data_IF_641141943727
#
_entry.id   IF_641141943727
#
_cell.length_a   1.000
_cell.length_b   1.000
_cell.length_c   1.000
_cell.angle_alpha   90.00
_cell.angle_beta   90.00
_cell.angle_gamma   90.00
#
_symmetry.space_group_name_H-M   'P 1'
#
loop_
_entity.id
_entity.type
_entity.pdbx_description
1 polymer ?
#
# COMPACT_ATOMS: atom_id res chain seq x y z
N UNK A 1 -9.99 -11.76 -10.83
CA UNK A 1 -8.26 -11.84 -11.17
C UNK A 1 -8.01 -10.34 -9.83
N UNK A 2 -8.29 -10.51 -8.59
CA UNK A 2 -7.59 -9.81 -7.51
C UNK A 2 -6.07 -10.00 -6.45
N UNK A 3 -5.14 -9.76 -7.92
CA UNK A 3 -3.83 -10.11 -7.31
C UNK A 3 -3.43 -8.97 -7.61
N UNK A 4 -2.27 -8.24 -6.69
CA UNK A 4 -1.24 -6.85 -6.67
C UNK A 4 -0.71 -6.32 -7.40
N UNK A 5 0.00 -7.86 -8.52
CA UNK A 5 0.10 -7.64 -9.92
C UNK A 5 -0.37 -7.53 -11.25
N UNK A 6 -1.68 -7.52 -10.94
CA UNK A 6 -2.59 -7.07 -11.80
C UNK A 6 -2.83 -5.46 -11.92
N UNK A 7 -2.14 -5.01 -11.18
CA UNK A 7 -2.03 -3.05 -11.21
C UNK A 7 -1.29 -2.72 -12.43
N UNK A 8 -1.95 -1.76 -13.23
CA UNK A 8 -1.57 -1.03 -14.60
C UNK A 8 -1.07 0.53 -14.46
N UNK A 9 -0.55 1.04 -13.32
CA UNK A 9 -0.08 1.48 -13.06
C UNK A 9 -0.94 3.04 -12.98
N UNK A 10 -2.19 3.07 -13.70
CA UNK A 10 -2.92 4.06 -14.22
C UNK A 10 -3.11 5.44 -12.99
N UNK A 11 -2.80 5.38 -11.77
CA UNK A 11 -2.81 6.16 -10.36
C UNK A 11 -3.97 6.71 -10.29
N UNK A 12 -5.22 5.93 -10.93
CA UNK A 12 -6.85 6.36 -10.37
C UNK A 12 -7.02 6.08 -8.98
N UNK A 13 -6.31 5.06 -8.51
CA UNK A 13 -6.35 4.86 -7.01
C UNK A 13 -6.27 5.90 -5.89
N UNK A 14 -5.08 6.56 -6.38
CA UNK A 14 -4.28 7.65 -5.94
C UNK A 14 -4.77 8.97 -6.13
N UNK A 15 -4.93 9.02 -7.52
CA UNK A 15 -5.87 10.35 -7.73
C UNK A 15 -7.29 10.62 -7.36
N UNK A 16 -7.67 9.55 -6.59
CA UNK A 16 -9.14 9.05 -6.03
C UNK A 16 -9.06 9.58 -4.15
N UNK A 17 -7.72 9.61 -3.65
CA UNK A 17 -7.59 9.63 -2.58
C UNK A 17 -7.63 10.73 -1.77
N UNK A 18 -8.39 11.47 -1.06
CA UNK A 18 -8.30 12.77 -0.69
C UNK A 18 -6.56 12.44 0.82
N UNK A 19 -6.42 11.74 0.99
CA UNK A 19 -4.97 11.67 2.02
C UNK A 19 -3.84 12.11 1.26
N UNK A 20 -3.89 11.84 -0.28
CA UNK A 20 -2.93 11.74 -1.29
C UNK A 20 -2.89 12.96 -2.26
N UNK A 21 -4.04 13.71 -2.07
CA UNK A 21 -3.93 15.37 -2.46
C UNK A 21 -3.67 16.01 -1.45
N UNK A 22 -3.84 15.78 -0.32
CA UNK A 22 -3.25 16.74 0.87
C UNK A 22 -1.65 16.33 1.28
N UNK A 23 -1.43 15.15 1.36
CA UNK A 23 -0.16 14.63 1.70
C UNK A 23 1.05 14.00 0.33
N UNK A 24 0.47 14.39 -0.90
CA UNK A 24 1.52 13.49 -1.95
C UNK A 24 2.51 13.49 -2.40
N UNK A 25 2.98 14.75 -1.50
CA UNK A 25 4.42 14.96 -1.33
C UNK A 25 5.63 13.79 -0.35
N UNK A 26 4.78 13.12 1.00
CA UNK A 26 5.43 12.65 1.75
C UNK A 26 4.68 10.88 1.59
N UNK A 27 3.19 10.64 1.06
CA UNK A 27 2.38 9.86 1.48
C UNK A 27 2.69 8.95 -0.09
N UNK A 28 3.16 7.23 0.11
CA UNK A 28 3.08 7.03 -0.61
C UNK A 28 1.84 7.07 -2.28
N UNK A 29 0.54 6.81 -1.16
CA UNK A 29 -0.21 6.58 -1.59
C UNK A 29 -0.89 5.45 -2.05
N UNK A 30 -1.92 4.94 -2.35
CA UNK A 30 -2.56 3.42 -2.80
C UNK A 30 -1.43 2.40 -3.76
N UNK A 31 -1.46 3.56 -4.66
CA UNK A 31 -0.93 2.67 -6.02
C UNK A 31 0.28 2.31 -5.33
N UNK A 32 1.45 2.53 -5.12
CA UNK A 32 2.86 2.46 -4.47
C UNK A 32 2.80 1.77 -3.38
N UNK A 33 2.00 1.95 -2.11
CA UNK A 33 1.25 0.41 -1.37
C UNK A 33 0.96 -0.69 -1.69
N UNK A 34 0.30 -0.73 -2.58
CA UNK A 34 -0.61 -1.63 -3.32
C UNK A 34 1.15 -2.81 -4.43
N UNK A 35 1.86 -1.96 -4.85
CA UNK A 35 2.72 -2.28 -5.37
C UNK A 35 3.65 -2.74 -4.34
N UNK A 36 3.96 -2.23 -3.19
CA UNK A 36 4.93 -3.08 -2.09
C UNK A 36 4.02 -4.25 -1.46
N UNK A 37 2.52 -4.09 -1.71
CA UNK A 37 2.25 -5.12 -0.99
C UNK A 37 2.67 -6.63 -1.86
N UNK A 38 2.36 -6.28 -2.97
CA UNK A 38 2.54 -7.55 -3.99
C UNK A 38 4.40 -7.89 -3.56
N UNK A 39 5.33 -7.28 -3.37
CA UNK A 39 6.59 -8.08 -2.34
C UNK A 39 6.68 -8.78 -1.67
N UNK A 40 5.75 -7.92 -0.47
CA UNK A 40 5.78 -8.69 0.80
C UNK A 40 4.82 -10.00 0.93
N UNK A 41 3.98 -10.34 -0.01
CA UNK A 41 3.41 -11.07 -0.62
C UNK A 41 4.11 -12.56 -1.12
N UNK A 42 5.16 -11.58 -1.87
CA UNK A 42 6.43 -12.95 -2.67
C UNK A 42 6.47 -14.05 -1.98
N UNK A 43 6.56 -15.04 -2.24
CA UNK A 43 7.50 -16.11 -1.52
C UNK A 43 8.93 -16.29 -1.95
N UNK A 44 9.13 -15.40 -2.87
CA UNK A 44 10.18 -15.66 -3.41
C UNK A 44 10.76 -14.16 -3.06
N UNK A 45 10.56 -13.43 -2.32
CA UNK A 45 11.61 -11.93 -1.90
C UNK A 45 11.85 -12.13 -0.82
N UNK A 46 13.25 -12.36 -0.68
CA UNK A 46 13.94 -12.37 0.75
C UNK A 46 13.77 -11.18 1.33
N UNK A 47 13.49 -10.09 0.92
CA UNK A 47 13.67 -8.42 1.75
C UNK A 47 12.37 -8.19 2.05
N UNK A 48 11.81 -9.26 2.76
CA UNK A 48 10.32 -8.40 3.51
C UNK A 48 10.32 -7.91 4.78
N UNK A 49 11.75 -7.78 5.55
CA UNK A 49 11.37 -6.86 6.32
C UNK A 49 12.32 -5.79 6.51
N UNK A 50 12.81 -5.47 5.47
CA UNK A 50 13.65 -4.53 4.94
C UNK A 50 12.64 -3.75 4.41
N UNK A 51 11.79 -4.34 3.30
CA UNK A 51 10.98 -3.27 3.22
C UNK A 51 9.74 -3.11 3.74
N UNK A 52 9.35 -3.21 4.87
CA UNK A 52 8.49 -3.34 6.17
C UNK A 52 9.18 -2.62 6.95
N UNK A 53 10.14 -1.94 7.04
CA UNK A 53 11.07 -1.24 7.66
C UNK A 53 11.03 0.33 6.58
N UNK A 54 10.96 0.14 5.80
CA UNK A 54 11.04 0.96 4.98
C UNK A 54 9.64 1.79 4.73
N UNK A 55 8.47 1.03 4.66
CA UNK A 55 7.49 1.07 5.10
C UNK A 55 6.57 1.97 6.59
N UNK A 56 7.26 1.63 7.74
CA UNK A 56 6.94 1.75 8.67
C UNK A 56 7.35 3.41 8.63
N UNK A 57 6.93 3.81 8.36
CA UNK A 57 6.58 5.97 8.65
C UNK A 57 5.56 6.26 8.69
N UNK A 58 5.69 7.55 9.63
CA UNK A 58 4.37 8.23 10.03
C UNK A 58 3.64 8.73 8.87
N UNK A 59 4.83 9.17 7.72
CA UNK A 59 4.07 10.12 6.39
C UNK A 59 4.01 9.22 5.68
N UNK A 60 4.79 7.90 4.93
CA UNK A 60 4.71 7.08 3.93
C UNK A 60 3.42 6.15 4.35
N UNK A 61 2.91 5.80 5.35
CA UNK A 61 1.89 4.68 5.40
C UNK A 61 0.89 5.04 6.05
N UNK A 62 1.06 5.92 7.27
CA UNK A 62 -0.32 6.19 8.18
C UNK A 62 -0.71 7.70 7.58
N UNK A 63 -0.73 7.73 6.68
CA UNK A 63 -1.97 8.67 6.37
C UNK A 63 -2.96 8.08 5.45
N UNK A 64 -3.13 6.86 5.23
CA UNK A 64 -3.69 6.12 4.83
C UNK A 64 -5.28 6.19 5.74
N UNK A 65 -6.46 7.10 5.84
CA UNK A 65 -7.55 6.85 6.59
C UNK A 65 -8.85 5.94 6.60
N UNK A 66 -8.54 5.04 5.43
CA UNK A 66 -9.09 4.00 5.23
C UNK A 66 -10.88 4.36 4.49
N UNK A 67 -10.24 5.58 3.77
CA UNK A 67 -11.44 6.26 3.11
C UNK A 67 -12.36 5.34 1.98
N UNK A 68 -11.22 3.83 1.60
CA UNK A 68 -11.95 3.31 0.34
C UNK A 68 -12.35 3.92 -1.03
N UNK A 69 -12.00 4.88 -0.97
CA UNK A 69 -12.16 5.86 -2.81
C UNK A 69 -11.06 4.90 -3.67
N UNK A 70 -10.06 4.67 -2.69
CA UNK A 70 -9.01 3.71 -4.18
C UNK A 70 -9.47 2.62 -4.34
N UNK A 71 -9.88 1.61 -3.88
CA UNK A 71 -10.72 0.24 -4.04
C UNK A 71 -12.08 0.51 -5.20
N UNK A 72 -12.89 1.26 -4.63
CA UNK A 72 -13.89 1.79 -5.90
C UNK A 72 -13.75 2.48 -6.66
N UNK A 73 -12.54 3.07 -7.07
CA UNK A 73 -11.90 3.97 -8.40
C UNK A 73 -11.04 2.75 -9.73
N UNK A 74 -10.88 1.93 -8.47
CA UNK A 74 -9.89 0.80 -9.55
C UNK A 74 -10.04 -0.02 -10.72
N UNK A 75 -9.97 0.61 -12.25
CA UNK A 75 -10.76 0.14 -13.30
C UNK A 75 -10.27 -1.47 -13.45
N UNK A 76 -9.50 -2.28 -12.48
CA UNK A 76 -8.91 -3.53 -12.45
C UNK A 76 -9.92 -4.44 -11.31
N UNK A 77 -10.07 -3.63 -10.61
CA UNK A 77 -11.33 -4.17 -9.61
C UNK A 77 -10.13 -5.01 -8.40
N UNK A 78 -8.99 -4.50 -8.48
CA UNK A 78 -7.71 -3.88 -7.33
C UNK A 78 -8.64 -3.43 -5.69
N UNK A 79 -8.12 -4.42 -4.88
CA UNK A 79 -8.31 -3.67 -3.65
C UNK A 79 -7.06 -3.29 -2.92
N UNK A 80 -6.78 -2.09 -3.61
CA UNK A 80 -5.57 -1.08 -2.67
C UNK A 80 -5.78 -0.89 -1.21
N UNK A 81 -6.98 -0.75 -0.42
CA UNK A 81 -7.41 -0.74 0.87
C UNK A 81 -7.38 -1.29 1.84
N UNK A 82 -7.30 -3.09 1.31
CA UNK A 82 -6.73 -4.09 1.76
C UNK A 82 -5.49 -4.20 1.54
N UNK A 83 -4.92 -4.18 0.62
CA UNK A 83 -3.91 -4.34 0.69
C UNK A 83 -2.72 -3.28 1.72
N UNK A 84 -3.19 -2.12 1.79
CA UNK A 84 -2.62 -1.15 3.01
C UNK A 84 -2.72 -1.56 4.44
N UNK A 85 -3.96 -2.11 5.05
CA UNK A 85 -4.40 -2.63 5.74
C UNK A 85 -3.27 -4.14 6.28
N UNK A 86 -3.19 -4.50 5.32
CA UNK A 86 -2.26 -5.92 5.83
C UNK A 86 -0.78 -5.53 6.13
N UNK A 87 -0.37 -4.47 5.17
CA UNK A 87 0.99 -4.16 5.06
C UNK A 87 0.92 -3.38 7.14
N UNK A 88 -0.22 -2.63 7.38
CA UNK A 88 -0.35 -2.10 8.59
C UNK A 88 0.01 -2.75 9.83
N UNK A 89 -1.14 -4.22 9.59
CA UNK A 89 -1.16 -5.57 9.92
C UNK A 89 0.40 -6.54 10.46
N UNK A 90 0.99 -6.21 9.15
CA UNK A 90 2.59 -6.96 9.27
C UNK A 90 3.42 -6.38 10.38
N UNK A 91 3.30 -5.30 9.95
CA UNK A 91 4.32 -4.19 10.46
C UNK A 91 4.14 -4.37 12.15
N UNK A 92 2.84 -3.94 12.46
CA UNK A 92 2.53 -4.47 14.18
C UNK A 92 2.74 -5.85 14.35
N UNK A 93 2.89 -6.95 13.67
CA UNK A 93 3.04 -8.14 14.12
C UNK A 93 4.44 -9.09 13.68
N UNK A 94 4.86 -8.01 12.76
CA UNK A 94 6.53 -8.44 13.00
C UNK A 94 7.50 -7.65 13.81
N UNK A 95 8.42 -8.53 14.31
CA UNK A 95 9.46 -7.97 14.72
C UNK A 95 10.46 -7.10 14.35
N UNK A 96 10.54 -5.68 14.46
CA UNK A 96 11.38 -5.27 12.92
C UNK A 96 12.89 -4.63 13.83
N UNK A 97 12.89 -5.04 14.76
CA UNK A 97 13.74 -5.05 16.37
C UNK A 97 15.24 -5.83 15.99
N UNK A 98 15.90 -5.84 14.35
CA UNK A 98 17.01 -6.23 14.11
C UNK A 98 17.42 -5.29 13.71
#
# INVERSE_FOLDING_TARGET
MDQPSACILCACCSTSCPSYWWNGDKYLGPAALLASYRWLQDSRDDAKKERLKELDDSSKLYRCHTIMNCSLACPKDLNPGQAIAEIKKMIATEDLNE
#
